data_IF_495875709286
#
_entry.id   IF_495875709286
#
_cell.length_a   1.000
_cell.length_b   1.000
_cell.length_c   1.000
_cell.angle_alpha   90.00
_cell.angle_beta   90.00
_cell.angle_gamma   90.00
#
_symmetry.space_group_name_H-M   'P 1'
#
loop_
_entity.id
_entity.type
_entity.pdbx_description
1 polymer ?
#
# COMPACT_ATOMS: atom_id res chain seq x y z
N UNK A 1 -1.78 47.61 15.68
CA UNK A 1 -2.53 46.81 15.65
C UNK A 1 -2.62 45.55 14.17
N UNK A 2 -1.80 44.73 15.13
CA UNK A 2 -0.68 44.17 14.15
C UNK A 2 -2.19 42.31 13.40
N UNK A 3 -2.82 42.36 12.12
CA UNK A 3 -3.46 41.35 12.18
C UNK A 3 -2.36 39.99 11.43
N UNK A 4 -2.29 39.43 12.84
CA UNK A 4 -1.87 37.68 12.28
C UNK A 4 -2.54 37.42 11.23
N UNK A 5 -2.22 37.10 10.18
CA UNK A 5 -3.05 36.21 9.28
C UNK A 5 -2.31 34.60 9.51
N UNK A 6 -3.30 33.73 10.27
CA UNK A 6 -2.75 32.47 10.51
C UNK A 6 -2.93 31.88 9.05
N UNK A 7 -1.70 31.66 8.67
CA UNK A 7 -1.97 30.68 7.05
C UNK A 7 -2.37 29.65 8.30
N UNK A 8 -3.24 28.77 7.88
CA UNK A 8 -3.85 27.52 7.91
C UNK A 8 -2.97 26.65 7.29
N UNK A 9 -1.99 26.05 7.83
CA UNK A 9 -1.26 24.61 6.67
C UNK A 9 -2.32 23.82 6.63
N UNK A 10 -3.12 23.66 5.28
CA UNK A 10 -4.10 22.77 4.81
C UNK A 10 -3.07 21.65 4.75
N UNK A 11 -3.88 20.49 5.84
CA UNK A 11 -3.32 19.09 6.01
C UNK A 11 -3.65 18.55 4.35
N UNK A 12 -2.62 18.23 3.77
CA UNK A 12 -2.44 17.62 2.69
C UNK A 12 -3.00 16.09 2.35
N UNK A 13 -4.23 16.08 1.65
CA UNK A 13 -5.01 15.00 1.58
C UNK A 13 -4.07 14.10 0.58
N UNK A 14 -5.32 13.13 0.72
CA UNK A 14 -4.84 12.41 -0.12
C UNK A 14 -5.00 12.19 -1.86
N UNK A 15 -5.95 13.12 -1.95
CA UNK A 15 -6.27 13.11 -3.11
C UNK A 15 -5.72 14.46 -4.18
N UNK A 16 -4.46 14.55 -3.58
CA UNK A 16 -3.34 15.66 -4.03
C UNK A 16 -2.13 14.79 -4.93
N UNK A 17 -2.36 13.57 -4.50
CA UNK A 17 -1.19 12.68 -5.05
C UNK A 17 -1.90 12.82 -6.65
N UNK A 18 -0.93 12.26 -7.33
CA UNK A 18 -0.62 11.82 -8.76
C UNK A 18 0.20 10.71 -9.08
N UNK A 19 -0.58 9.95 -9.27
CA UNK A 19 0.30 8.49 -10.14
C UNK A 19 0.61 7.88 -11.11
N UNK A 20 1.54 6.90 -11.79
CA UNK A 20 1.74 6.85 -12.80
C UNK A 20 1.30 5.17 -13.29
N UNK A 21 0.21 4.62 -14.08
CA UNK A 21 0.04 3.58 -14.20
C UNK A 21 0.96 2.72 -14.66
N UNK A 22 0.46 1.74 -14.91
CA UNK A 22 0.98 0.39 -15.80
C UNK A 22 1.37 0.46 -17.15
N UNK A 23 0.46 1.53 -17.74
CA UNK A 23 0.67 1.89 -19.32
C UNK A 23 1.33 3.25 -19.27
N UNK A 24 2.38 3.75 -17.87
CA UNK A 24 2.91 5.14 -17.95
C UNK A 24 1.92 6.26 -17.97
N UNK A 25 0.78 6.18 -17.66
CA UNK A 25 -0.45 7.39 -17.91
C UNK A 25 0.06 7.77 -16.61
N UNK A 26 -0.13 9.33 -16.28
CA UNK A 26 -0.61 10.20 -15.28
C UNK A 26 -1.96 9.98 -14.46
N UNK A 27 -1.93 9.49 -13.40
CA UNK A 27 -3.16 9.30 -13.14
C UNK A 27 -3.72 10.06 -11.14
N UNK A 28 -4.49 11.20 -12.10
CA UNK A 28 -4.63 11.49 -10.44
C UNK A 28 -5.80 11.02 -9.02
N UNK A 29 -5.15 11.20 -7.82
CA UNK A 29 -6.18 10.21 -7.18
C UNK A 29 -7.10 10.50 -6.50
N UNK A 30 -7.31 12.18 -6.69
CA UNK A 30 -8.60 12.86 -7.00
C UNK A 30 -10.36 12.14 -7.96
N UNK A 31 -9.30 11.28 -8.81
CA UNK A 31 -10.51 10.41 -9.63
C UNK A 31 -11.61 9.15 -8.92
N UNK A 32 -10.60 8.94 -7.13
CA UNK A 32 -11.00 8.09 -6.74
C UNK A 32 -11.84 8.86 -5.92
N UNK A 33 -12.43 10.02 -5.35
CA UNK A 33 -13.08 10.44 -4.52
C UNK A 33 -14.65 9.82 -4.71
N UNK A 34 -14.57 9.74 -3.00
CA UNK A 34 -16.12 8.82 -2.89
C UNK A 34 -16.08 7.43 -2.96
N UNK A 35 -14.96 6.84 -3.26
CA UNK A 35 -14.39 5.53 -2.87
C UNK A 35 -13.80 5.29 -1.13
N UNK A 36 -14.03 4.33 -1.11
CA UNK A 36 -12.88 3.36 -0.23
C UNK A 36 -12.10 2.54 -0.92
N UNK A 37 -11.05 3.05 -0.64
CA UNK A 37 -9.62 2.88 -1.68
C UNK A 37 -8.55 1.95 -0.50
N UNK A 38 -7.98 0.78 -1.11
CA UNK A 38 -7.27 -0.11 -0.53
C UNK A 38 -5.54 0.49 -1.21
N UNK A 39 -4.74 0.56 -0.83
CA UNK A 39 -3.63 0.93 -1.49
C UNK A 39 -2.57 -0.41 -0.69
N UNK A 40 -2.31 -0.56 -1.70
CA UNK A 40 -1.29 -1.98 -1.43
C UNK A 40 0.29 -1.78 -2.19
N UNK A 41 1.68 -2.22 -1.69
CA UNK A 41 2.85 -2.42 -1.99
C UNK A 41 3.03 -3.79 -1.73
N UNK A 42 2.94 -4.31 -4.04
CA UNK A 42 2.91 -5.88 -4.09
C UNK A 42 4.43 -6.78 -4.65
N UNK A 43 4.59 -7.70 -5.28
CA UNK A 43 5.33 -8.35 -5.19
C UNK A 43 4.85 -9.61 -5.94
N UNK A 44 5.85 -9.91 -7.11
CA UNK A 44 5.31 -11.37 -7.89
C UNK A 44 5.77 -12.53 -7.53
N UNK A 45 7.30 -12.38 -6.70
CA UNK A 45 8.25 -13.37 -6.36
C UNK A 45 8.19 -13.83 -4.30
N UNK A 46 7.28 -13.14 -3.57
CA UNK A 46 6.97 -13.25 -2.55
C UNK A 46 6.76 -13.80 -1.51
N UNK A 47 6.36 -14.90 -0.75
CA UNK A 47 5.47 -16.16 -0.22
C UNK A 47 4.17 -15.25 0.53
N UNK A 48 3.94 -13.80 0.15
CA UNK A 48 2.76 -13.63 0.29
C UNK A 48 2.29 -13.35 -1.28
N UNK A 49 2.98 -13.27 -2.19
CA UNK A 49 1.81 -13.39 -4.03
C UNK A 49 0.56 -14.03 -3.78
N UNK A 50 0.27 -15.15 -3.08
CA UNK A 50 -0.91 -15.86 -3.03
C UNK A 50 -1.90 -14.90 -2.56
N UNK A 51 -1.42 -13.54 -1.72
CA UNK A 51 -2.66 -12.73 -1.10
C UNK A 51 -3.62 -11.82 -2.76
N UNK A 52 -2.93 -12.12 -3.83
CA UNK A 52 -3.49 -10.97 -4.83
C UNK A 52 -4.88 -11.94 -5.06
N UNK A 53 -5.00 -13.51 -4.63
CA UNK A 53 -6.40 -14.09 -4.99
C UNK A 53 -7.51 -13.45 -3.73
N UNK A 54 -6.73 -13.34 -2.58
CA UNK A 54 -7.73 -12.47 -1.42
C UNK A 54 -8.07 -11.22 -1.82
N UNK A 55 -6.97 -10.39 -2.40
CA UNK A 55 -7.81 -9.17 -2.82
C UNK A 55 -8.17 -8.98 -4.13
N UNK A 56 -8.11 -10.04 -4.82
CA UNK A 56 -9.20 -10.06 -5.83
C UNK A 56 -10.91 -10.44 -5.70
N UNK A 57 -10.96 -11.43 -4.54
CA UNK A 57 -12.01 -11.52 -4.10
C UNK A 57 -12.59 -10.65 -3.43
N UNK A 58 -12.22 -9.85 -2.28
CA UNK A 58 -12.30 -8.53 -2.16
C UNK A 58 -12.59 -8.06 -2.76
N UNK A 59 -11.89 -7.29 -4.22
CA UNK A 59 -12.14 -6.49 -4.66
C UNK A 59 -13.78 -7.10 -5.69
N UNK A 60 -13.82 -7.88 -6.18
CA UNK A 60 -15.12 -8.63 -6.61
C UNK A 60 -16.32 -8.83 -6.03
N UNK A 61 -16.51 -8.67 -4.64
CA UNK A 61 -17.69 -8.70 -3.48
C UNK A 61 -17.72 -7.00 -3.28
N UNK A 62 -17.20 -6.32 -3.58
CA UNK A 62 -17.20 -4.76 -2.94
C UNK A 62 -17.01 -3.61 -4.27
N UNK A 63 -16.71 -3.70 -5.22
CA UNK A 63 -16.39 -2.69 -6.45
C UNK A 63 -17.58 -2.08 -6.40
N UNK A 64 -18.60 -3.16 -6.76
CA UNK A 64 -19.80 -2.50 -6.93
C UNK A 64 -19.89 -0.95 -5.79
N UNK A 65 -19.39 -1.33 -4.60
CA UNK A 65 -20.18 -0.63 -3.25
C UNK A 65 -19.07 0.25 -3.28
N UNK A 66 -17.89 0.34 -4.22
CA UNK A 66 -16.86 1.58 -4.48
C UNK A 66 -16.12 1.03 -3.47
N UNK A 67 -15.59 0.12 -3.44
CA UNK A 67 -14.17 -0.17 -3.33
C UNK A 67 -13.35 0.08 -3.90
N UNK A 68 -11.87 0.20 -4.46
CA UNK A 68 -11.14 0.46 -4.98
C UNK A 68 -9.57 0.00 -4.43
N UNK A 69 -9.12 -0.90 -5.38
CA UNK A 69 -7.59 -1.59 -4.95
C UNK A 69 -6.66 -0.98 -5.85
N UNK A 70 -5.52 -0.43 -5.45
CA UNK A 70 -4.42 0.37 -6.37
C UNK A 70 -3.25 -0.35 -5.70
N UNK A 71 -2.94 -1.25 -7.00
CA UNK A 71 -1.52 -1.47 -6.62
C UNK A 71 -0.38 -0.94 -6.86
N UNK A 72 0.49 -1.13 -6.16
CA UNK A 72 1.47 -0.50 -6.44
C UNK A 72 2.74 -1.57 -6.47
N UNK A 73 3.61 -1.92 -7.11
CA UNK A 73 4.28 -2.75 -6.95
C UNK A 73 6.06 -2.84 -6.66
N UNK A 74 6.56 -2.82 -5.83
CA UNK A 74 7.73 -2.65 -4.94
C UNK A 74 9.09 -3.93 -5.06
N UNK A 75 10.06 -3.10 -5.24
CA UNK A 75 11.26 -3.97 -5.53
C UNK A 75 12.11 -4.28 -4.46
N UNK A 76 12.22 -3.50 -3.40
CA UNK A 76 12.83 -3.26 -2.29
C UNK A 76 13.03 -3.99 -1.43
N UNK A 77 11.95 -4.84 -1.14
CA UNK A 77 12.30 -6.28 -0.01
C UNK A 77 12.66 -7.36 -1.09
N UNK A 78 13.84 -7.76 -0.84
CA UNK A 78 14.61 -9.35 -1.43
C UNK A 78 14.15 -8.55 -2.97
N UNK A 79 14.32 -7.68 -4.13
CA UNK A 79 14.35 -7.64 -5.13
C UNK A 79 13.16 -8.68 -5.83
N UNK A 80 12.30 -9.09 -4.79
CA UNK A 80 11.05 -9.88 -5.27
C UNK A 80 9.76 -9.46 -6.26
N UNK A 81 9.61 -8.27 -6.84
CA UNK A 81 9.03 -7.62 -7.76
C UNK A 81 9.79 -7.15 -9.12
N UNK A 82 10.62 -8.62 -9.41
CA UNK A 82 11.68 -8.12 -10.46
C UNK A 82 10.67 -7.97 -12.23
N UNK A 83 11.24 -7.28 -13.25
CA UNK A 83 10.15 -7.28 -14.43
C UNK A 83 10.17 -5.87 -14.32
N UNK A 84 9.22 -5.05 -15.62
CA UNK A 84 8.78 -4.07 -16.05
C UNK A 84 7.40 -3.83 -15.19
N UNK A 85 6.59 -3.04 -15.19
CA UNK A 85 4.77 -2.86 -14.66
C UNK A 85 4.16 -3.87 -15.66
N UNK A 86 4.40 -3.39 -16.75
CA UNK A 86 3.28 -4.20 -18.15
C UNK A 86 4.17 -5.87 -17.42
N UNK A 87 5.23 -6.30 -17.36
CA UNK A 87 5.41 -7.88 -17.04
C UNK A 87 4.69 -8.27 -15.60
N UNK A 88 4.74 -7.12 -14.90
CA UNK A 88 4.11 -7.98 -13.55
C UNK A 88 2.63 -7.61 -13.55
N UNK A 89 1.69 -6.67 -14.45
CA UNK A 89 0.59 -6.56 -14.80
C UNK A 89 -0.44 -7.87 -15.52
N UNK A 90 0.87 -8.27 -16.52
CA UNK A 90 0.39 -9.69 -17.44
C UNK A 90 0.43 -11.21 -16.25
N UNK A 91 1.59 -11.17 -15.15
CA UNK A 91 1.82 -12.40 -14.15
C UNK A 91 0.18 -12.13 -13.62
N UNK A 92 0.01 -11.11 -13.09
CA UNK A 92 -1.22 -10.84 -11.75
C UNK A 92 -2.70 -11.23 -12.56
N UNK A 93 -2.53 -10.60 -13.78
CA UNK A 93 -4.22 -11.02 -14.55
C UNK A 93 -4.14 -12.67 -15.05
N UNK A 94 -2.74 -13.18 -15.31
CA UNK A 94 -2.64 -14.53 -16.25
C UNK A 94 -2.77 -15.59 -14.40
N UNK A 95 -2.41 -14.97 -13.49
CA UNK A 95 -1.94 -16.11 -12.39
C UNK A 95 -3.15 -15.94 -11.42
N UNK A 96 -3.68 -14.63 -11.57
CA UNK A 96 -4.62 -14.56 -10.12
C UNK A 96 -6.09 -13.42 -10.42
N UNK A 97 -6.22 -13.62 -12.18
CA UNK A 97 -7.44 -12.93 -12.58
C UNK A 97 -7.35 -11.58 -12.18
N UNK A 98 -6.11 -10.70 -11.78
CA UNK A 98 -6.32 -9.11 -11.07
C UNK A 98 -6.89 -8.09 -12.18
N UNK A 99 -8.36 -7.35 -11.73
CA UNK A 99 -8.85 -6.96 -11.99
C UNK A 99 -8.98 -5.40 -11.80
N UNK A 100 -8.42 -5.60 -10.56
CA UNK A 100 -8.19 -3.89 -9.89
C UNK A 100 -7.11 -3.21 -10.61
N UNK A 101 -7.32 -1.61 -10.60
CA UNK A 101 -6.10 -0.96 -10.97
C UNK A 101 -4.75 -1.51 -10.25
N UNK A 102 -3.60 -0.95 -11.66
CA UNK A 102 -2.00 -2.02 -11.49
C UNK A 102 -1.49 -0.54 -11.56
N UNK A 103 -0.48 -0.07 -10.78
CA UNK A 103 0.45 1.34 -10.83
C UNK A 103 1.67 0.77 -11.33
N UNK A 104 2.51 1.65 -11.83
CA UNK A 104 3.87 1.52 -12.00
C UNK A 104 4.51 1.27 -10.70
N UNK A 105 5.81 0.38 -10.98
CA UNK A 105 6.76 -0.24 -9.60
C UNK A 105 7.13 1.29 -9.17
N UNK A 106 6.75 1.31 -7.70
CA UNK A 106 7.68 2.23 -6.98
C UNK A 106 8.52 1.79 -6.01
N UNK A 107 9.33 2.95 -5.41
CA UNK A 107 10.16 2.59 -4.26
C UNK A 107 8.77 3.48 -2.64
N UNK A 108 9.14 2.67 -1.60
CA UNK A 108 8.08 2.79 -0.37
C UNK A 108 8.87 3.22 0.39
N UNK A 109 10.11 3.18 0.61
CA UNK A 109 10.82 3.38 1.76
C UNK A 109 12.16 4.33 0.74
N UNK A 110 12.86 5.06 1.99
CA UNK A 110 14.33 5.64 1.56
C UNK A 110 13.43 7.11 1.04
N UNK A 111 15.11 8.16 0.48
CA UNK A 111 15.25 9.06 -0.10
C UNK A 111 14.26 8.69 -1.51
N UNK A 112 14.20 7.80 -2.20
CA UNK A 112 12.93 7.61 -3.19
C UNK A 112 12.25 7.14 -3.49
N UNK A 113 11.23 7.38 -2.17
CA UNK A 113 10.23 7.05 -1.99
C UNK A 113 9.02 7.68 -2.38
N UNK A 114 7.84 7.10 -3.24
CA UNK A 114 7.40 7.43 -3.48
C UNK A 114 6.21 8.52 -2.68
N UNK A 115 6.11 9.92 -3.14
CA UNK A 115 5.51 10.95 -2.15
C UNK A 115 4.09 10.42 -1.57
N UNK A 116 3.12 9.65 -1.96
CA UNK A 116 2.18 8.82 -1.68
C UNK A 116 3.03 7.85 -0.57
N UNK A 117 3.53 7.45 -0.66
CA UNK A 117 3.88 6.30 0.67
C UNK A 117 4.63 7.04 1.54
N UNK A 118 5.58 7.53 1.43
CA UNK A 118 5.86 8.60 2.49
C UNK A 118 4.70 9.82 3.12
N UNK A 119 3.76 10.61 2.69
CA UNK A 119 2.22 10.35 3.14
C UNK A 119 1.52 9.23 3.82
N UNK A 120 1.50 8.27 3.35
CA UNK A 120 0.28 6.93 4.35
C UNK A 120 1.11 6.76 5.15
N UNK A 121 2.67 6.39 5.18
CA UNK A 121 3.09 6.34 6.64
C UNK A 121 3.57 7.46 7.81
N UNK A 122 3.49 8.36 7.33
CA UNK A 122 3.48 9.85 8.20
C UNK A 122 1.75 10.03 8.74
N UNK A 123 0.84 8.97 8.37
CA UNK A 123 -0.51 9.05 9.12
C UNK A 123 -0.88 7.38 9.32
N UNK A 124 -0.05 6.54 9.41
CA UNK A 124 -0.56 5.07 9.80
C UNK A 124 1.05 4.72 9.82
N UNK A 125 1.19 4.86 10.96
CA UNK A 125 3.29 4.29 11.27
C UNK A 125 2.89 2.53 11.45
N UNK A 126 4.07 2.09 11.44
CA UNK A 126 3.91 0.52 11.81
C UNK A 126 3.54 0.10 13.35
N UNK A 127 2.62 -0.80 13.39
CA UNK A 127 2.00 -0.67 14.95
C UNK A 127 2.59 -2.37 15.40
N UNK A 128 3.30 -3.08 15.11
CA UNK A 128 3.75 -4.20 15.26
C UNK A 128 3.34 -5.50 14.25
N UNK A 129 4.11 -6.39 13.87
CA UNK A 129 3.80 -7.46 13.84
C UNK A 129 2.10 -8.79 15.10
N UNK A 130 2.04 -9.19 14.25
CA UNK A 130 0.74 -10.43 15.52
C UNK A 130 2.42 -11.97 15.26
N UNK A 131 3.06 -11.55 16.76
CA UNK A 131 3.75 -12.21 16.81
C UNK A 131 2.88 -14.14 17.53
N UNK A 132 1.74 -13.87 17.39
CA UNK A 132 0.88 -15.19 17.58
C UNK A 132 1.32 -16.12 16.22
N UNK A 133 1.25 -15.32 15.11
CA UNK A 133 1.19 -15.96 14.00
C UNK A 133 2.77 -15.86 13.72
N UNK A 134 2.84 -17.55 12.93
CA UNK A 134 4.58 -17.58 12.41
C UNK A 134 5.07 -16.66 11.32
N UNK A 135 4.27 -16.26 10.52
CA UNK A 135 4.72 -15.07 9.90
C UNK A 135 5.24 -14.07 10.35
N UNK A 136 4.35 -13.89 11.57
CA UNK A 136 5.09 -12.53 12.06
C UNK A 136 6.30 -12.67 12.72
N UNK A 137 6.43 -13.72 13.58
CA UNK A 137 7.65 -14.23 13.92
C UNK A 137 8.90 -14.56 13.24
N UNK A 138 8.66 -14.82 11.90
CA UNK A 138 9.39 -14.97 11.10
C UNK A 138 10.05 -13.31 10.78
N UNK A 139 9.49 -12.99 10.40
CA UNK A 139 9.58 -11.25 9.42
C UNK A 139 9.97 -10.67 10.77
N UNK A 140 9.73 -10.44 11.98
CA UNK A 140 9.77 -9.75 13.15
C UNK A 140 11.62 -10.13 13.92
N UNK A 141 12.03 -11.79 13.52
CA UNK A 141 13.03 -11.80 13.75
C UNK A 141 14.58 -11.40 12.36
N UNK A 142 13.83 -11.84 11.25
CA UNK A 142 14.57 -11.15 10.29
C UNK A 142 15.47 -9.71 10.13
N UNK A 143 13.71 -8.53 10.59
CA UNK A 143 14.14 -7.00 10.43
C UNK A 143 15.01 -7.12 11.97
N UNK A 144 15.12 -7.84 13.08
CA UNK A 144 15.54 -7.62 13.94
C UNK A 144 16.94 -7.46 13.76
N UNK A 145 17.04 -8.53 12.92
CA UNK A 145 18.73 -9.18 12.83
C UNK A 145 19.42 -7.81 12.19
N UNK A 146 18.54 -6.66 11.03
CA UNK A 146 19.39 -6.00 10.15
C UNK A 146 19.06 -4.72 10.84
N UNK A 147 18.47 -4.59 11.82
CA UNK A 147 17.63 -2.73 13.06
C UNK A 147 17.16 -3.36 13.85
N UNK A 148 17.79 -3.67 14.89
CA UNK A 148 17.47 -3.43 16.17
C UNK A 148 16.02 -2.95 16.65
N UNK A 149 15.83 -1.61 16.27
CA UNK A 149 15.18 -0.51 16.17
C UNK A 149 14.19 -0.66 14.88
N UNK A 150 14.00 -1.32 13.99
CA UNK A 150 13.06 -1.76 12.96
C UNK A 150 11.56 -1.30 13.71
N UNK A 151 11.46 -2.00 14.57
CA UNK A 151 9.66 -1.17 14.91
C UNK A 151 9.77 -0.11 15.36
N UNK A 152 10.29 1.06 15.64
CA UNK A 152 10.18 2.19 16.08
C UNK A 152 10.10 2.99 14.82
N UNK A 153 10.05 2.91 13.27
CA UNK A 153 10.32 3.62 12.25
C UNK A 153 8.77 2.99 11.49
N UNK A 154 8.07 4.09 11.27
CA UNK A 154 7.10 3.81 10.20
C UNK A 154 7.40 3.18 9.12
N UNK A 155 8.34 3.14 8.61
CA UNK A 155 8.59 2.17 7.40
C UNK A 155 7.69 1.03 6.71
N UNK A 156 7.65 0.64 5.60
CA UNK A 156 7.27 -0.38 5.54
C UNK A 156 8.24 -1.68 5.45
N UNK A 157 7.33 -2.29 6.36
CA UNK A 157 8.18 -3.55 6.56
C UNK A 157 8.47 -4.85 5.88
N UNK A 158 7.43 -4.90 4.83
CA UNK A 158 7.93 -5.77 3.79
C UNK A 158 6.94 -5.46 2.66
N UNK A 159 6.63 -6.45 1.60
CA UNK A 159 5.65 -6.59 0.49
C UNK A 159 4.18 -6.80 0.88
N UNK A 160 3.37 -6.02 0.34
CA UNK A 160 1.76 -6.55 0.96
C UNK A 160 1.24 -6.25 1.73
N UNK A 161 1.86 -4.70 2.53
CA UNK A 161 1.58 -3.65 3.33
C UNK A 161 0.48 -3.31 2.73
N UNK A 162 -0.99 -2.76 3.40
CA UNK A 162 -2.43 -2.08 3.02
C UNK A 162 -2.07 -1.13 4.22
N UNK A 163 -3.02 0.01 3.25
CA UNK A 163 -3.65 0.84 3.85
C UNK A 163 -4.93 1.28 3.37
N UNK A 164 -5.92 1.29 4.31
CA UNK A 164 -7.51 1.77 4.45
C UNK A 164 -7.58 3.19 4.02
N UNK A 165 -8.40 3.55 3.33
CA UNK A 165 -8.56 4.91 2.98
C UNK A 165 -10.28 5.15 3.11
N UNK A 166 -11.23 5.69 3.69
CA UNK A 166 -12.43 5.86 3.90
C UNK A 166 -12.13 7.22 2.61
N UNK A 167 -14.26 6.88 2.50
CA UNK A 167 -14.66 7.81 1.30
C UNK A 167 -14.02 9.14 1.29
N UNK A 168 -14.29 10.08 2.46
CA UNK A 168 -13.65 11.66 2.37
C UNK A 168 -12.20 11.21 2.15
N UNK A 169 -11.16 10.19 2.01
CA UNK A 169 -9.56 10.77 1.80
C UNK A 169 -9.03 10.60 2.81
N UNK A 170 -9.85 9.89 4.10
CA UNK A 170 -8.84 9.84 5.71
C UNK A 170 -8.07 8.66 5.56
N UNK A 171 -7.17 8.41 5.95
CA UNK A 171 -6.41 7.51 6.02
C UNK A 171 -6.94 6.57 7.59
N UNK A 172 -7.52 5.59 7.05
CA UNK A 172 -8.32 5.08 8.36
C UNK A 172 -6.82 3.85 9.32
N UNK A 173 -6.22 2.90 8.50
CA UNK A 173 -6.21 1.89 9.32
C UNK A 173 -5.16 1.27 8.65
N UNK A 174 -3.58 0.86 8.85
CA UNK A 174 -2.51 0.43 7.83
C UNK A 174 -2.63 -1.58 8.32
N UNK A 175 -2.87 -2.08 7.42
CA UNK A 175 -2.49 -3.30 7.85
C UNK A 175 -1.30 -4.37 7.12
N UNK A 176 -0.25 -4.97 8.11
CA UNK A 176 0.85 -5.50 7.54
C UNK A 176 0.64 -7.27 7.13
N UNK A 177 1.26 -7.78 6.17
CA UNK A 177 1.33 -8.76 5.31
C UNK A 177 0.64 -9.91 6.19
N UNK A 178 1.05 -10.17 7.70
CA UNK A 178 0.81 -10.76 8.04
C UNK A 178 -0.87 -10.71 8.64
N UNK A 179 -1.44 -10.14 8.50
CA UNK A 179 -2.98 -9.64 8.98
C UNK A 179 -3.60 -10.55 8.13
N UNK A 180 -4.58 -11.08 8.24
CA UNK A 180 -5.67 -11.66 7.22
C UNK A 180 -6.47 -10.81 6.45
N UNK A 181 -6.54 -10.89 5.24
CA UNK A 181 -7.21 -9.68 4.22
C UNK A 181 -8.84 -9.59 4.79
N UNK A 182 -9.18 -11.13 5.53
CA UNK A 182 -10.74 -10.79 5.97
C UNK A 182 -10.87 -9.61 7.42
N UNK A 183 -9.70 -9.03 7.83
CA UNK A 183 -9.62 -8.10 8.58
C UNK A 183 -9.83 -6.97 8.45
N UNK A 184 -10.05 -6.64 6.80
CA UNK A 184 -10.28 -5.22 6.02
C UNK A 184 -11.75 -5.14 6.27
N UNK A 185 -12.52 -6.32 5.89
CA UNK A 185 -13.43 -6.42 5.89
C UNK A 185 -14.81 -6.29 6.99
N UNK A 186 -13.92 -6.06 8.70
CA UNK A 186 -14.73 -5.98 9.78
C UNK A 186 -14.60 -3.85 10.10
#
# INVERSE_FOLDING_TARGET
MFLLSGLTLCAQEIYEFTVTNADGKSVALSNYRGKVLLIVNTATRCGFTPQYKELEALYEQYAAQGLEILDFPCNQFGQQAPGTAAEIRQFCSTNFDVRFPQFDKIDVNGPTAAPLFTYLKEQKGFAGFDLKEKAGQVLDRMLRKQDADYDKKSDIKWNFTKFLISRDGHVLRRYEPTEPISNIEK
#
